data_IF_761048859606
#
_entry.id   IF_761048859606
#
_cell.length_a   1.000
_cell.length_b   1.000
_cell.length_c   1.000
_cell.angle_alpha   90.00
_cell.angle_beta   90.00
_cell.angle_gamma   90.00
#
_symmetry.space_group_name_H-M   'P 1'
#
loop_
_entity.id
_entity.type
_entity.pdbx_description
1 polymer ?
#
# COMPACT_ATOMS: atom_id res chain seq x y z
N UNK A 1 -10.51 19.58 -34.20
CA UNK A 1 -10.36 19.00 -35.20
C UNK A 1 -8.66 18.85 -35.76
N UNK A 2 -7.82 18.77 -34.80
CA UNK A 2 -6.16 18.30 -34.88
C UNK A 2 -5.71 17.09 -34.97
N UNK A 3 -5.92 16.81 -36.23
CA UNK A 3 -5.57 15.00 -36.61
C UNK A 3 -3.31 15.24 -36.60
N UNK A 4 -3.16 14.27 -36.20
CA UNK A 4 -2.09 14.04 -36.06
C UNK A 4 -0.86 13.75 -37.22
N UNK A 5 0.12 14.42 -37.51
CA UNK A 5 1.15 14.53 -38.81
C UNK A 5 1.41 12.83 -38.90
N UNK A 6 1.09 13.02 -40.13
CA UNK A 6 1.41 11.51 -40.68
C UNK A 6 2.56 11.30 -40.46
N UNK A 7 3.85 11.46 -40.56
CA UNK A 7 5.13 11.51 -39.84
C UNK A 7 5.41 11.07 -38.15
N UNK A 8 4.02 11.42 -37.82
CA UNK A 8 4.24 10.89 -36.33
C UNK A 8 3.49 9.43 -35.70
N UNK A 9 2.26 9.56 -36.59
CA UNK A 9 1.72 8.32 -37.05
C UNK A 9 2.74 7.14 -37.52
N UNK A 10 3.72 7.47 -38.32
CA UNK A 10 4.87 6.69 -38.70
C UNK A 10 6.09 5.85 -37.85
N UNK A 11 6.44 7.06 -37.21
CA UNK A 11 7.09 6.74 -36.21
C UNK A 11 6.35 6.10 -34.66
N UNK A 12 4.81 6.38 -34.33
CA UNK A 12 4.29 4.96 -33.45
C UNK A 12 4.32 3.92 -34.01
N UNK A 13 3.61 3.98 -35.23
CA UNK A 13 3.58 2.52 -36.01
C UNK A 13 5.12 1.75 -36.39
N UNK A 14 6.37 2.72 -36.41
CA UNK A 14 7.49 1.68 -36.57
C UNK A 14 7.79 1.21 -35.21
N UNK A 15 7.69 2.15 -34.03
CA UNK A 15 7.60 1.67 -32.71
C UNK A 15 7.26 0.14 -32.11
N UNK A 16 5.96 0.17 -32.56
CA UNK A 16 4.94 -0.93 -32.03
C UNK A 16 5.51 -2.26 -33.27
N UNK A 17 5.78 -2.03 -34.53
CA UNK A 17 6.39 -3.15 -35.83
C UNK A 17 7.51 -4.04 -34.52
N UNK A 18 8.52 -2.98 -34.44
CA UNK A 18 9.49 -3.46 -33.73
C UNK A 18 9.15 -4.21 -32.04
N UNK A 19 8.22 -3.73 -31.94
CA UNK A 19 8.23 -4.13 -30.00
C UNK A 19 7.09 -5.42 -30.58
N UNK A 20 6.94 -5.46 -31.67
CA UNK A 20 5.71 -7.16 -31.69
C UNK A 20 6.73 -8.01 -32.35
N UNK A 21 7.51 -7.29 -33.14
CA UNK A 21 8.88 -8.65 -33.73
C UNK A 21 9.56 -9.26 -32.61
N UNK A 22 9.97 -7.80 -32.16
CA UNK A 22 11.00 -8.60 -30.25
C UNK A 22 10.03 -9.37 -29.47
N UNK A 23 8.53 -9.14 -29.64
CA UNK A 23 8.04 -10.09 -28.81
C UNK A 23 8.00 -11.62 -29.30
N UNK A 24 7.79 -11.72 -30.65
CA UNK A 24 7.47 -12.76 -31.12
C UNK A 24 8.30 -14.15 -31.01
N UNK A 25 10.11 -12.64 -31.11
CA UNK A 25 11.01 -13.55 -30.80
C UNK A 25 11.57 -14.16 -29.45
N UNK A 26 11.05 -13.42 -28.42
CA UNK A 26 10.99 -14.07 -27.34
C UNK A 26 10.01 -15.33 -26.91
N UNK A 27 9.02 -15.62 -27.62
CA UNK A 27 8.13 -16.73 -28.00
C UNK A 27 7.06 -16.27 -27.21
N UNK A 28 6.90 -14.88 -26.31
CA UNK A 28 5.58 -14.50 -25.68
C UNK A 28 5.29 -13.46 -26.52
N UNK A 29 4.17 -13.17 -27.45
CA UNK A 29 3.75 -12.19 -28.00
C UNK A 29 2.58 -11.63 -27.22
N UNK A 30 2.80 -10.08 -27.27
CA UNK A 30 2.07 -8.95 -26.75
C UNK A 30 0.31 -9.42 -27.20
N UNK A 31 -0.26 -9.29 -25.98
CA UNK A 31 -2.43 -9.23 -26.30
C UNK A 31 -2.18 -8.18 -27.06
N UNK A 32 -3.22 -8.31 -27.94
CA UNK A 32 -3.75 -7.05 -28.81
C UNK A 32 -4.41 -5.89 -28.23
N UNK A 33 -5.15 -6.53 -26.98
CA UNK A 33 -5.73 -5.47 -25.95
C UNK A 33 -4.29 -4.72 -25.40
N UNK A 34 -2.86 -5.25 -24.62
CA UNK A 34 -2.07 -4.55 -24.03
C UNK A 34 -1.58 -3.90 -25.36
N UNK A 35 -1.51 -4.42 -26.33
CA UNK A 35 -0.77 -3.07 -27.15
C UNK A 35 -2.18 -1.83 -27.44
N UNK A 36 -3.17 -2.22 -27.42
CA UNK A 36 -4.31 -1.37 -27.55
C UNK A 36 -3.78 0.06 -26.61
N UNK A 37 -3.47 -0.87 -25.38
CA UNK A 37 -3.72 0.22 -24.18
C UNK A 37 -2.81 1.13 -24.57
N UNK A 38 -1.46 0.81 -24.43
CA UNK A 38 -0.05 1.07 -25.04
C UNK A 38 0.24 2.56 -25.51
N UNK A 39 -0.90 1.94 -26.98
CA UNK A 39 -1.21 3.06 -28.46
C UNK A 39 -2.28 4.07 -27.93
N UNK A 40 -3.37 3.58 -27.03
CA UNK A 40 -3.69 4.72 -26.08
C UNK A 40 -3.44 5.98 -25.62
N UNK A 41 -1.79 5.41 -24.66
CA UNK A 41 -1.60 6.01 -23.83
C UNK A 41 -0.60 7.29 -24.20
N UNK A 42 -0.05 6.48 -25.21
CA UNK A 42 0.63 7.43 -26.28
C UNK A 42 0.11 8.23 -27.06
N UNK A 43 -1.09 7.86 -27.95
CA UNK A 43 -1.97 8.54 -28.42
C UNK A 43 -2.60 9.91 -27.34
N UNK A 44 -2.83 9.79 -26.05
CA UNK A 44 -3.21 10.44 -24.99
C UNK A 44 -2.22 11.73 -24.89
N UNK A 45 -1.01 11.40 -24.53
CA UNK A 45 0.03 11.57 -24.37
C UNK A 45 0.47 13.01 -25.79
N UNK A 46 0.64 12.27 -26.89
CA UNK A 46 0.83 13.32 -27.41
C UNK A 46 -0.88 14.36 -28.24
N UNK A 47 -2.17 13.80 -27.93
CA UNK A 47 -2.43 15.21 -27.80
C UNK A 47 -2.37 15.93 -26.79
N UNK A 48 -1.54 16.31 -26.03
CA UNK A 48 -0.61 17.23 -25.01
C UNK A 48 0.13 17.69 -25.66
N UNK A 49 0.65 17.69 -26.87
CA UNK A 49 1.62 17.88 -27.75
C UNK A 49 1.39 18.85 -28.95
N UNK A 50 2.73 19.18 -30.37
CA UNK A 50 2.09 19.54 -30.98
C UNK A 50 2.13 18.44 -32.49
N UNK A 51 2.23 17.42 -32.25
CA UNK A 51 1.91 16.42 -32.78
C UNK A 51 3.05 15.97 -33.96
N UNK A 52 4.41 16.17 -33.77
CA UNK A 52 5.43 16.19 -34.56
C UNK A 52 6.11 14.75 -34.57
N UNK A 53 7.00 14.51 -35.83
CA UNK A 53 7.71 13.30 -35.21
C UNK A 53 8.39 13.31 -33.97
N UNK A 54 9.00 14.34 -33.95
CA UNK A 54 9.74 14.36 -32.53
C UNK A 54 9.30 14.28 -31.83
N UNK A 55 8.31 14.73 -31.05
CA UNK A 55 7.10 14.42 -30.04
C UNK A 55 6.58 13.24 -29.79
N UNK A 56 6.77 12.52 -30.78
CA UNK A 56 6.35 10.96 -30.71
C UNK A 56 7.39 10.38 -30.62
N UNK A 57 8.75 10.36 -30.83
CA UNK A 57 10.11 9.87 -30.55
C UNK A 57 10.13 10.30 -28.62
N UNK A 58 9.67 11.61 -28.48
CA UNK A 58 10.46 11.79 -27.15
C UNK A 58 9.15 10.88 -25.82
N UNK A 59 7.69 11.19 -26.66
CA UNK A 59 6.49 10.19 -26.01
C UNK A 59 7.30 8.64 -25.73
N UNK A 60 7.59 8.03 -27.00
CA UNK A 60 7.87 6.50 -27.39
C UNK A 60 9.23 6.38 -26.23
N UNK A 61 10.40 7.67 -26.35
CA UNK A 61 11.61 7.27 -25.48
C UNK A 61 11.29 6.92 -24.18
N UNK A 62 10.32 7.63 -23.49
CA UNK A 62 9.65 7.25 -21.78
C UNK A 62 9.22 5.52 -21.72
N UNK A 63 8.92 5.02 -22.59
CA UNK A 63 8.50 3.91 -23.05
C UNK A 63 9.90 2.74 -23.04
N UNK A 64 10.58 3.22 -23.67
CA UNK A 64 12.33 2.67 -23.23
C UNK A 64 12.07 2.17 -25.12
N UNK A 65 13.05 1.16 -24.86
CA UNK A 65 14.02 0.10 -26.04
C UNK A 65 12.56 -0.86 -26.47
N UNK A 66 11.97 -0.87 -27.99
CA UNK A 66 11.40 -2.10 -28.00
C UNK A 66 11.44 -3.30 -27.54
N UNK A 67 12.69 -3.61 -27.83
CA UNK A 67 13.09 -5.01 -27.42
C UNK A 67 13.63 -5.33 -25.71
N UNK A 68 13.73 -4.23 -25.48
CA UNK A 68 14.15 -4.69 -23.83
C UNK A 68 12.26 -4.57 -23.18
N UNK A 69 11.46 -3.73 -23.70
CA UNK A 69 10.07 -3.91 -23.08
C UNK A 69 9.35 -5.31 -23.66
N UNK A 70 9.79 -5.49 -24.58
CA UNK A 70 9.16 -7.49 -25.06
C UNK A 70 9.51 -8.41 -24.10
N UNK A 71 10.89 -8.16 -23.62
CA UNK A 71 11.57 -9.19 -22.52
C UNK A 71 11.08 -8.75 -21.45
N UNK A 72 10.44 -7.55 -20.91
CA UNK A 72 9.66 -7.18 -19.43
C UNK A 72 8.48 -8.15 -19.77
N UNK A 73 7.67 -7.81 -20.47
CA UNK A 73 6.36 -8.52 -21.01
C UNK A 73 6.54 -10.45 -20.81
N UNK A 74 7.40 -10.59 -21.32
CA UNK A 74 7.71 -12.24 -21.20
C UNK A 74 8.33 -12.38 -19.62
N UNK A 75 9.12 -11.89 -19.34
CA UNK A 75 9.42 -12.12 -17.93
C UNK A 75 8.41 -12.30 -17.11
N UNK A 76 7.44 -10.96 -16.93
CA UNK A 76 6.20 -11.02 -16.44
C UNK A 76 5.25 -12.22 -16.65
N UNK A 77 5.61 -13.11 -18.05
CA UNK A 77 4.19 -13.92 -17.84
C UNK A 77 4.92 -15.67 -17.38
N UNK A 78 5.61 -15.61 -17.45
CA UNK A 78 6.76 -16.77 -17.00
C UNK A 78 6.72 -16.58 -15.62
N UNK A 79 6.33 -15.30 -14.49
CA UNK A 79 6.30 -15.22 -13.26
C UNK A 79 5.04 -15.01 -12.79
N UNK A 80 3.73 -15.85 -13.81
CA UNK A 80 2.37 -15.64 -13.59
C UNK A 80 1.55 -17.09 -13.68
N UNK A 81 2.56 -18.35 -13.73
CA UNK A 81 1.94 -19.18 -13.20
C UNK A 81 0.46 -19.36 -12.76
N UNK A 82 -0.66 -19.58 -13.81
CA UNK A 82 -2.35 -20.00 -13.16
C UNK A 82 -2.54 -18.17 -13.77
N UNK A 83 -3.59 -17.91 -14.62
CA UNK A 83 -5.22 -17.77 -14.54
C UNK A 83 -5.84 -16.93 -15.44
N UNK A 84 -6.01 -17.45 -16.36
CA UNK A 84 -7.02 -16.62 -17.65
C UNK A 84 -6.64 -15.98 -18.99
N UNK A 85 -7.12 -16.45 -20.08
CA UNK A 85 -6.66 -15.27 -21.42
C UNK A 85 -7.89 -14.03 -21.90
N UNK A 86 -6.96 -12.71 -21.23
CA UNK A 86 -7.89 -11.86 -21.70
C UNK A 86 -7.67 -10.90 -20.82
N UNK A 87 -7.25 -9.76 -21.21
CA UNK A 87 -7.12 -8.10 -20.18
C UNK A 87 -6.39 -7.65 -19.44
N UNK A 88 -5.59 -6.90 -20.01
CA UNK A 88 -4.33 -6.12 -19.29
C UNK A 88 -3.66 -6.32 -18.18
N UNK A 89 -2.46 -6.36 -18.10
CA UNK A 89 -1.67 -6.78 -16.81
C UNK A 89 -1.62 -6.32 -15.34
N UNK A 90 -2.55 -6.50 -14.41
CA UNK A 90 -2.96 -6.03 -13.40
C UNK A 90 -1.84 -5.45 -12.57
N UNK A 91 -0.85 -6.25 -12.84
CA UNK A 91 0.85 -5.74 -12.28
C UNK A 91 1.23 -5.31 -13.03
N UNK A 92 1.99 -4.17 -12.38
CA UNK A 92 2.95 -3.67 -13.24
C UNK A 92 3.83 -2.35 -12.42
N UNK A 93 4.30 -1.28 -13.47
CA UNK A 93 4.71 0.32 -13.01
C UNK A 93 4.17 1.51 -13.57
N UNK A 94 4.19 2.52 -13.36
CA UNK A 94 3.72 3.59 -13.76
C UNK A 94 4.51 4.42 -13.48
N UNK A 95 5.41 5.33 -14.18
CA UNK A 95 6.07 6.32 -14.02
C UNK A 95 7.07 5.93 -12.88
N UNK A 96 7.75 4.75 -13.07
CA UNK A 96 8.43 4.62 -11.84
C UNK A 96 7.76 3.91 -10.86
N UNK A 97 6.87 3.77 -10.62
CA UNK A 97 6.11 3.62 -9.28
C UNK A 97 5.30 2.13 -9.38
N UNK A 98 5.59 0.95 -8.61
CA UNK A 98 4.75 -0.10 -8.87
C UNK A 98 3.13 -0.20 -8.74
N UNK A 99 2.61 -0.69 -9.43
CA UNK A 99 0.52 -0.78 -9.26
C UNK A 99 0.49 -2.48 -8.61
N UNK A 100 -0.38 -2.56 -8.32
CA UNK A 100 -0.73 -4.05 -8.34
C UNK A 100 -2.66 -3.72 -8.11
N UNK A 101 -3.65 -4.10 -9.44
CA UNK A 101 -4.78 -3.80 -9.28
C UNK A 101 -5.28 -5.26 -8.92
N UNK A 102 -4.66 -6.27 -8.77
CA UNK A 102 -5.24 -7.46 -8.49
C UNK A 102 -6.16 -8.20 -7.50
N UNK A 103 -7.06 -8.27 -7.25
CA UNK A 103 -8.07 -8.22 -6.16
C UNK A 103 -7.56 -8.56 -5.33
N UNK A 104 -8.04 -7.46 -3.81
CA UNK A 104 -7.63 -7.83 -2.55
C UNK A 104 -7.86 -8.69 -1.96
N UNK A 105 -6.66 -9.40 -1.04
CA UNK A 105 -6.51 -10.10 -0.09
C UNK A 105 -5.89 -10.20 0.91
N UNK A 106 -6.64 -10.47 2.31
CA UNK A 106 -6.33 -10.28 3.44
C UNK A 106 -4.62 -11.25 3.80
N UNK A 107 -4.64 -12.42 2.96
CA UNK A 107 -2.99 -13.11 3.24
C UNK A 107 -1.90 -12.54 2.14
N UNK A 108 -2.47 -11.17 1.07
CA UNK A 108 -1.26 -10.92 0.35
C UNK A 108 -0.54 -9.34 0.99
N UNK A 109 -1.89 -9.02 1.84
CA UNK A 109 -1.65 -7.73 2.74
C UNK A 109 -0.80 -7.93 4.57
N UNK A 110 -0.89 -9.25 4.38
CA UNK A 110 -0.34 -9.90 5.56
C UNK A 110 0.68 -10.42 5.28
N UNK A 111 1.57 -10.72 4.01
CA UNK A 111 2.79 -11.24 3.59
C UNK A 111 3.26 -9.80 3.05
N UNK A 112 2.93 -9.05 2.71
CA UNK A 112 3.71 -7.72 1.80
C UNK A 112 4.10 -6.76 3.27
N UNK A 113 3.14 -7.02 4.40
CA UNK A 113 3.44 -6.31 5.70
C UNK A 113 4.68 -6.76 6.99
N UNK A 114 4.40 -8.07 6.75
CA UNK A 114 5.16 -8.66 7.69
C UNK A 114 5.92 -9.96 6.69
N UNK A 115 7.07 -9.48 6.17
CA UNK A 115 7.54 -10.73 5.75
C UNK A 115 9.57 -10.53 6.43
N UNK A 116 9.62 -11.37 7.52
CA UNK A 116 11.27 -11.17 8.16
C UNK A 116 12.61 -11.38 7.34
N UNK A 117 11.67 -12.83 6.17
CA UNK A 117 12.87 -13.19 5.30
C UNK A 117 13.34 -12.12 4.06
N UNK A 118 12.44 -11.61 3.78
CA UNK A 118 12.62 -10.40 2.55
C UNK A 118 13.08 -9.25 3.39
N UNK A 119 14.63 -9.02 2.49
CA UNK A 119 15.31 -7.74 3.07
C UNK A 119 14.89 -6.25 2.85
N UNK A 120 13.68 -6.19 1.75
CA UNK A 120 13.34 -5.13 1.74
C UNK A 120 12.34 -4.44 2.30
N UNK A 121 12.73 -3.13 3.05
CA UNK A 121 11.92 -2.79 3.87
C UNK A 121 10.80 -1.86 3.38
N UNK A 122 11.14 -1.63 2.08
CA UNK A 122 9.91 -0.63 1.15
C UNK A 122 9.48 -2.18 0.42
N UNK A 123 8.27 -2.17 -0.12
CA UNK A 123 7.96 -3.39 -1.07
C UNK A 123 6.22 -2.38 -1.67
N UNK A 124 6.59 -3.08 -3.03
CA UNK A 124 5.41 -2.99 -3.79
C UNK A 124 4.12 -3.16 -3.21
N UNK A 125 3.19 -2.37 -2.80
CA UNK A 125 1.69 -2.50 -2.25
C UNK A 125 0.94 -3.71 -2.81
N UNK A 126 0.03 -4.26 -1.92
CA UNK A 126 -0.93 -5.40 -2.20
C UNK A 126 -1.53 -4.73 -3.00
N UNK A 127 -2.51 -3.65 -2.90
CA UNK A 127 -3.20 -3.19 -3.74
C UNK A 127 -3.22 -1.72 -4.00
N UNK A 128 -3.29 -1.13 -5.68
CA UNK A 128 -3.38 0.30 -5.95
C UNK A 128 -2.05 0.45 -5.96
N UNK A 129 -1.12 2.08 -6.53
CA UNK A 129 -0.23 2.54 -6.72
C UNK A 129 0.81 2.64 -5.43
N UNK A 130 2.16 2.43 -5.33
CA UNK A 130 2.80 2.90 -4.83
C UNK A 130 3.79 1.91 -3.78
N UNK A 131 4.71 2.15 -2.23
CA UNK A 131 5.28 1.28 -1.75
C UNK A 131 4.58 0.87 -0.29
N UNK A 132 4.48 -0.08 0.48
CA UNK A 132 3.76 -0.52 1.69
C UNK A 132 5.63 -0.37 2.45
N UNK A 133 5.58 -0.33 3.30
CA UNK A 133 6.56 -0.68 4.70
C UNK A 133 6.32 -2.64 4.58
N UNK A 134 7.69 -3.15 4.59
CA UNK A 134 7.27 -4.69 5.38
C UNK A 134 8.06 -4.26 6.79
N UNK A 135 7.23 -4.35 7.86
CA UNK A 135 7.23 -4.09 9.01
C UNK A 135 8.56 -5.33 9.61
N UNK A 136 8.26 -6.66 9.11
CA UNK A 136 8.74 -8.13 9.48
C UNK A 136 10.63 -7.28 8.88
N UNK A 137 11.10 -7.09 7.80
CA UNK A 137 12.25 -6.69 7.26
C UNK A 137 12.87 -5.12 8.24
N UNK A 138 11.71 -4.30 8.38
CA UNK A 138 12.10 -3.48 9.52
C UNK A 138 12.42 -3.36 10.80
N UNK A 139 11.98 -4.72 11.04
CA UNK A 139 12.53 -5.64 12.76
C UNK A 139 13.31 -6.23 12.36
N UNK A 140 13.67 -7.01 11.63
CA UNK A 140 14.97 -7.14 11.73
C UNK A 140 15.79 -6.80 11.14
N UNK A 141 16.20 -5.24 10.86
CA UNK A 141 16.76 -4.49 10.46
C UNK A 141 17.33 -3.67 11.91
N UNK A 142 16.17 -3.71 12.65
CA UNK A 142 16.32 -2.74 14.21
C UNK A 142 16.98 -4.24 15.47
N UNK A 143 17.22 -5.02 14.90
CA UNK A 143 17.46 -6.32 15.73
C UNK A 143 16.54 -6.76 16.80
N UNK A 144 15.07 -6.55 16.46
CA UNK A 144 14.04 -6.88 16.98
C UNK A 144 13.63 -8.09 16.85
N UNK A 145 13.58 -9.09 16.26
CA UNK A 145 13.16 -10.19 15.46
C UNK A 145 14.63 -10.89 14.44
N UNK A 146 14.54 -12.12 14.82
CA UNK A 146 15.79 -12.73 13.86
C UNK A 146 14.92 -13.46 12.69
N UNK A 147 15.79 -13.45 11.59
CA UNK A 147 14.79 -13.90 10.02
C UNK A 147 14.64 -14.89 10.44
N UNK A 148 14.99 -16.51 11.38
CA UNK A 148 15.09 -17.71 11.40
C UNK A 148 13.93 -18.10 11.78
N UNK A 149 13.25 -17.22 13.47
CA UNK A 149 12.33 -17.89 14.08
C UNK A 149 11.00 -17.25 14.05
N UNK A 150 10.70 -17.13 12.32
CA UNK A 150 9.07 -16.52 11.86
C UNK A 150 8.92 -17.38 10.93
N UNK A 151 9.29 -18.64 10.41
CA UNK A 151 8.55 -19.85 9.86
C UNK A 151 6.95 -19.79 9.63
N UNK A 152 6.37 -19.56 10.91
CA UNK A 152 4.69 -19.49 10.78
C UNK A 152 4.56 -18.45 11.86
N UNK A 153 4.61 -17.35 11.42
CA UNK A 153 4.33 -15.89 12.12
C UNK A 153 3.25 -16.02 13.21
N UNK A 154 3.08 -15.18 14.41
CA UNK A 154 2.55 -15.17 15.30
C UNK A 154 1.66 -16.65 15.92
N UNK A 155 1.93 -17.63 15.26
CA UNK A 155 1.45 -18.92 14.98
C UNK A 155 1.15 -19.10 16.50
N UNK A 156 2.71 -19.37 17.24
CA UNK A 156 2.80 -19.66 18.90
C UNK A 156 2.04 -18.64 19.91
N UNK A 157 1.70 -17.44 19.07
CA UNK A 157 0.75 -16.32 19.99
C UNK A 157 -0.47 -17.04 20.88
N UNK A 158 -0.54 -16.99 21.85
CA UNK A 158 -1.82 -17.04 22.39
C UNK A 158 -3.29 -16.24 22.10
N UNK A 159 -4.07 -17.02 21.55
CA UNK A 159 -5.52 -16.40 21.09
C UNK A 159 -6.26 -15.45 21.67
N UNK A 160 -6.03 -15.36 23.02
CA UNK A 160 -6.24 -14.03 23.65
C UNK A 160 -5.63 -12.88 23.20
N UNK A 161 -3.98 -12.97 22.99
CA UNK A 161 -3.23 -11.86 22.53
C UNK A 161 -3.75 -11.59 21.16
N UNK A 162 -3.94 -12.42 20.34
CA UNK A 162 -3.85 -12.53 18.74
C UNK A 162 -5.56 -11.15 18.50
N UNK A 163 -6.52 -11.97 19.63
CA UNK A 163 -7.43 -11.40 19.05
C UNK A 163 -7.82 -9.69 19.97
N UNK A 164 -6.65 -10.14 21.20
CA UNK A 164 -6.82 -8.80 22.01
C UNK A 164 -5.78 -7.27 21.07
N UNK A 165 -5.33 -7.59 20.25
CA UNK A 165 -4.89 -6.54 19.13
C UNK A 165 -5.94 -5.57 18.55
N UNK A 166 -6.73 -6.01 18.31
CA UNK A 166 -8.27 -5.47 18.21
C UNK A 166 -8.56 -4.21 18.92
N UNK A 167 -7.99 -4.29 19.95
CA UNK A 167 -8.41 -3.42 21.02
C UNK A 167 -8.14 -1.94 20.94
N UNK A 168 -6.36 -1.88 20.18
CA UNK A 168 -5.61 -0.95 20.24
C UNK A 168 -6.42 0.62 18.99
N UNK A 169 -6.66 -0.35 17.83
CA UNK A 169 -7.25 0.69 16.33
C UNK A 169 -9.02 1.01 16.81
N UNK A 170 -9.43 0.17 17.56
CA UNK A 170 -10.62 0.76 18.25
C UNK A 170 -10.49 1.33 19.10
N UNK A 171 -9.87 1.80 20.22
CA UNK A 171 -9.38 2.74 21.10
C UNK A 171 -8.92 4.04 20.06
N UNK A 172 -8.59 4.10 19.42
CA UNK A 172 -8.35 4.78 18.39
C UNK A 172 -9.37 5.56 17.58
N UNK A 173 -10.43 5.02 16.82
CA UNK A 173 -11.38 5.21 16.37
C UNK A 173 -12.45 5.69 17.36
N UNK A 174 -12.86 5.22 18.59
CA UNK A 174 -13.00 5.40 20.13
C UNK A 174 -13.03 6.79 20.03
N UNK A 175 -11.80 7.17 20.57
CA UNK A 175 -10.87 8.29 20.80
C UNK A 175 -10.97 9.57 19.14
N UNK A 176 -11.18 9.28 18.27
CA UNK A 176 -11.60 10.14 17.22
C UNK A 176 -13.17 10.32 16.96
N UNK A 177 -13.70 9.38 17.57
CA UNK A 177 -15.04 9.34 17.55
C UNK A 177 -15.72 10.91 18.56
N UNK A 178 -14.98 10.11 19.50
CA UNK A 178 -14.84 11.53 20.96
C UNK A 178 -14.80 12.92 20.80
N UNK A 179 -13.83 12.77 19.88
CA UNK A 179 -13.08 14.23 20.04
C UNK A 179 -13.97 14.80 18.73
N UNK A 180 -14.50 14.27 18.09
CA UNK A 180 -15.51 14.86 16.96
C UNK A 180 -16.55 15.44 17.52
N UNK A 181 -17.13 14.26 18.55
CA UNK A 181 -18.44 14.81 18.86
C UNK A 181 -18.55 15.34 19.83
N UNK A 182 -17.25 15.83 20.80
CA UNK A 182 -17.34 17.17 21.58
C UNK A 182 -16.82 18.09 20.37
N UNK A 183 -16.59 18.19 19.91
CA UNK A 183 -15.73 19.36 18.89
C UNK A 183 -16.55 19.95 17.96
N UNK A 184 -17.15 19.37 17.43
CA UNK A 184 -18.32 19.50 16.20
C UNK A 184 -19.17 21.05 16.06
N UNK A 185 -19.90 20.91 17.89
CA UNK A 185 -20.11 22.23 17.38
C UNK A 185 -19.42 23.79 17.52
N UNK A 186 -18.36 23.64 18.21
CA UNK A 186 -16.96 24.47 18.16
C UNK A 186 -16.41 24.58 17.01
N UNK A 187 -16.49 23.40 16.37
CA UNK A 187 -15.71 23.76 14.77
C UNK A 187 -16.66 24.57 14.04
N UNK A 188 -15.65 25.83 12.89
CA UNK A 188 -16.45 26.93 12.09
C UNK A 188 -17.07 25.74 11.01
N UNK A 189 -17.62 26.64 10.25
CA UNK A 189 -18.67 25.58 8.99
C UNK A 189 -17.30 25.12 7.95
N UNK A 190 -16.62 25.94 8.03
CA UNK A 190 -15.35 25.56 7.29
C UNK A 190 -13.99 25.30 7.41
N UNK A 191 -13.20 23.93 7.52
CA UNK A 191 -11.69 23.76 8.43
C UNK A 191 -10.92 22.99 7.67
N UNK A 192 -9.49 23.73 8.40
CA UNK A 192 -8.00 23.35 6.94
C UNK A 192 -8.27 21.66 7.40
N UNK A 193 -8.02 21.53 5.92
CA UNK A 193 -8.11 20.23 5.48
C UNK A 193 -6.47 19.96 4.86
N UNK A 194 -5.62 20.71 4.52
CA UNK A 194 -4.00 20.82 3.69
C UNK A 194 -3.43 21.62 4.67
N UNK A 195 -2.25 21.45 4.59
CA UNK A 195 -1.01 22.55 5.27
C UNK A 195 0.06 22.45 4.48
N UNK A 196 0.80 23.41 4.59
CA UNK A 196 2.49 23.08 3.92
C UNK A 196 3.21 22.65 4.90
N UNK A 197 4.60 22.66 4.81
CA UNK A 197 5.60 22.06 5.57
C UNK A 197 5.91 22.62 6.68
N UNK A 198 5.57 23.84 7.01
CA UNK A 198 5.73 24.68 7.95
C UNK A 198 4.48 24.59 8.86
N UNK A 199 3.18 23.85 8.44
CA UNK A 199 1.79 23.47 9.11
C UNK A 199 0.95 24.73 9.14
N UNK A 200 1.28 25.78 7.96
CA UNK A 200 0.10 26.78 7.79
C UNK A 200 -1.10 26.18 6.52
N UNK A 201 -2.59 26.11 7.38
CA UNK A 201 -3.49 25.85 6.64
C UNK A 201 -3.59 26.46 5.00
N UNK A 202 -3.30 25.73 3.98
CA UNK A 202 -3.29 26.28 2.58
C UNK A 202 -4.54 25.31 1.87
N UNK A 203 -4.91 24.82 2.32
CA UNK A 203 -5.86 24.00 1.81
C UNK A 203 -7.77 24.40 2.80
N UNK A 204 -9.06 24.12 2.42
CA UNK A 204 -10.21 23.92 3.47
C UNK A 204 -11.13 23.21 2.66
N UNK A 205 -12.20 23.21 3.64
CA UNK A 205 -13.36 22.34 3.24
C UNK A 205 -14.00 22.27 3.97
N UNK A 206 -15.60 22.00 3.57
CA UNK A 206 -16.64 22.12 4.91
C UNK A 206 -16.15 20.69 6.10
N UNK A 207 -16.71 21.25 7.32
CA UNK A 207 -16.58 20.43 8.66
C UNK A 207 -16.76 19.54 8.34
N UNK A 208 -18.35 19.25 7.80
CA UNK A 208 -18.97 18.00 7.16
C UNK A 208 -18.08 16.77 6.39
N UNK A 209 -17.57 17.38 5.44
CA UNK A 209 -16.74 16.51 4.41
C UNK A 209 -15.47 16.04 4.96
N UNK A 210 -14.48 17.12 5.29
CA UNK A 210 -13.79 17.19 6.25
C UNK A 210 -13.23 15.66 7.05
N UNK A 211 -14.60 15.52 8.17
CA UNK A 211 -14.66 14.72 9.19
C UNK A 211 -15.63 13.46 8.53
N UNK A 212 -16.14 13.45 7.50
CA UNK A 212 -16.44 12.16 6.77
C UNK A 212 -15.38 11.43 6.51
N UNK A 213 -14.32 12.43 5.37
CA UNK A 213 -12.97 11.97 4.54
C UNK A 213 -12.19 11.20 5.95
N UNK A 214 -12.16 11.55 6.86
CA UNK A 214 -11.08 11.49 8.16
C UNK A 214 -11.43 10.48 8.69
N UNK A 215 -13.05 10.69 9.28
CA UNK A 215 -13.58 9.20 9.76
C UNK A 215 -13.31 8.18 8.53
N UNK A 216 -13.40 8.20 7.55
CA UNK A 216 -13.39 6.80 6.95
C UNK A 216 -11.93 6.51 6.64
N UNK A 217 -10.76 7.12 6.59
CA UNK A 217 -9.56 6.44 6.45
C UNK A 217 -9.21 5.66 8.11
N UNK A 218 -9.95 5.91 8.97
CA UNK A 218 -10.08 5.19 10.46
C UNK A 218 -10.76 4.39 10.60
N UNK A 219 -12.14 4.56 9.74
CA UNK A 219 -13.13 3.04 10.13
C UNK A 219 -13.05 2.08 9.18
N UNK A 220 -12.67 2.67 7.32
CA UNK A 220 -12.72 1.57 6.54
C UNK A 220 -11.85 0.05 6.84
N UNK A 221 -10.57 0.83 7.28
CA UNK A 221 -9.35 -0.18 8.10
C UNK A 221 -10.01 -1.45 9.06
N UNK A 222 -10.63 -0.62 9.74
CA UNK A 222 -11.23 -0.93 11.01
C UNK A 222 -12.04 -1.99 10.68
N UNK A 223 -13.14 -1.79 9.77
CA UNK A 223 -14.44 -2.57 9.22
C UNK A 223 -13.57 -3.51 8.96
N UNK A 224 -12.37 -3.96 8.27
CA UNK A 224 -11.91 -4.60 7.33
C UNK A 224 -11.55 -5.57 8.24
N UNK A 225 -10.27 -5.00 9.46
CA UNK A 225 -9.54 -6.21 10.33
C UNK A 225 -10.82 -7.06 11.33
N UNK A 226 -12.00 -6.39 11.73
CA UNK A 226 -12.99 -6.75 12.56
C UNK A 226 -13.52 -7.96 10.88
N UNK A 227 -13.70 -7.70 9.98
CA UNK A 227 -14.01 -8.54 9.28
C UNK A 227 -12.90 -9.93 9.30
N UNK A 228 -12.15 -9.74 9.09
CA UNK A 228 -10.74 -10.73 9.18
C UNK A 228 -10.59 -11.45 10.45
N UNK A 229 -11.12 -10.89 11.40
CA UNK A 229 -10.99 -11.43 13.08
C UNK A 229 -12.23 -12.52 12.99
N UNK A 230 -13.29 -11.97 12.81
CA UNK A 230 -14.93 -12.18 12.12
C UNK A 230 -14.82 -13.41 11.44
N UNK A 231 -13.98 -13.34 10.71
CA UNK A 231 -13.85 -14.39 9.71
C UNK A 231 -12.45 -15.88 10.36
N UNK A 232 -12.24 -15.86 11.41
CA UNK A 232 -11.34 -16.55 11.98
C UNK A 232 -9.84 -17.05 11.10
N UNK A 233 -9.93 -16.18 10.40
CA UNK A 233 -8.29 -15.76 9.41
C UNK A 233 -7.02 -16.19 10.47
N UNK A 234 -5.92 -16.81 9.23
CA UNK A 234 -4.89 -17.25 9.84
C UNK A 234 -4.14 -16.14 11.33
N UNK A 235 -3.78 -16.62 12.19
CA UNK A 235 -3.16 -15.26 13.12
C UNK A 235 -2.28 -14.09 12.58
N UNK A 236 -1.49 -14.25 11.45
CA UNK A 236 -0.90 -13.36 10.77
C UNK A 236 -1.72 -12.48 10.38
N UNK A 237 -2.81 -13.21 9.55
CA UNK A 237 -4.12 -12.18 8.48
C UNK A 237 -4.35 -11.02 9.61
N UNK A 238 -4.78 -11.60 10.97
CA UNK A 238 -5.56 -10.74 12.49
C UNK A 238 -4.68 -9.60 13.08
N UNK A 239 -3.48 -10.19 13.08
CA UNK A 239 -2.40 -9.20 13.84
C UNK A 239 -1.93 -7.96 12.49
N UNK A 240 -1.70 -8.24 11.73
CA UNK A 240 -1.60 -8.10 10.54
C UNK A 240 -2.54 -6.52 9.87
N UNK A 241 -3.82 -7.12 10.20
CA UNK A 241 -4.71 -6.21 9.59
C UNK A 241 -5.16 -5.16 10.82
N UNK A 242 -5.11 -5.72 12.15
CA UNK A 242 -4.97 -5.11 13.39
C UNK A 242 -4.01 -3.83 13.64
N UNK A 243 -2.43 -4.25 12.73
CA UNK A 243 -1.52 -2.95 12.85
C UNK A 243 -2.05 -2.13 11.61
N UNK A 244 -2.04 -2.35 10.18
CA UNK A 244 -2.54 -1.58 9.51
C UNK A 244 -3.77 -0.85 9.31
N UNK A 245 -4.51 -0.99 10.22
CA UNK A 245 -5.98 -0.35 10.76
C UNK A 245 -5.52 0.20 11.92
N UNK A 246 -4.34 0.16 12.96
CA UNK A 246 -3.79 1.34 14.00
C UNK A 246 -3.47 2.11 13.47
N UNK A 247 -2.15 1.86 12.05
CA UNK A 247 -1.86 2.66 11.60
C UNK A 247 -2.42 3.80 10.81
N UNK A 248 -3.28 3.57 10.23
CA UNK A 248 -4.24 4.52 9.32
C UNK A 248 -4.94 5.36 10.53
N UNK A 249 -5.62 4.76 11.57
CA UNK A 249 -6.55 5.25 12.50
C UNK A 249 -5.52 6.56 13.12
N UNK A 250 -4.41 6.48 13.27
CA UNK A 250 -3.47 7.21 14.00
C UNK A 250 -3.35 8.59 13.09
N UNK A 251 -2.93 8.29 12.33
CA UNK A 251 -2.81 9.46 11.06
C UNK A 251 -4.55 9.75 10.86
N UNK A 252 -5.44 9.28 10.89
CA UNK A 252 -6.80 10.35 10.47
C UNK A 252 -6.68 10.83 11.84
N UNK A 253 -6.29 10.55 13.07
CA UNK A 253 -6.59 10.96 14.38
C UNK A 253 -5.43 12.61 14.09
N UNK A 254 -4.07 12.09 14.02
CA UNK A 254 -3.57 12.99 13.82
C UNK A 254 -3.86 14.73 13.24
N UNK A 255 -4.45 14.10 12.09
CA UNK A 255 -5.47 15.18 11.04
C UNK A 255 -6.41 15.62 11.56
N UNK A 256 -7.10 14.77 12.49
CA UNK A 256 -7.98 15.56 12.73
C UNK A 256 -7.45 16.57 14.08
N UNK A 257 -6.60 16.37 15.22
CA UNK A 257 -6.22 16.64 15.91
C UNK A 257 -5.69 18.34 15.17
N UNK A 258 -4.88 17.64 14.54
CA UNK A 258 -4.17 19.11 13.41
C UNK A 258 -5.12 20.42 13.21
N UNK A 259 -6.64 19.77 12.38
CA UNK A 259 -7.38 20.57 11.83
C UNK A 259 -7.91 21.31 13.20
N UNK A 260 -8.15 20.86 14.40
CA UNK A 260 -8.69 21.39 15.66
C UNK A 260 -7.76 22.89 15.78
N UNK A 261 -6.94 22.06 16.29
CA UNK A 261 -5.61 23.36 16.52
C UNK A 261 -5.65 24.21 15.88
N UNK A 262 -5.24 24.37 14.05
CA UNK A 262 -5.45 25.11 13.15
C UNK A 262 -7.10 25.53 13.13
N UNK A 263 -7.89 25.25 13.27
CA UNK A 263 -8.98 25.59 13.72
C UNK A 263 -9.53 26.62 14.40
N UNK A 264 -8.41 26.59 15.72
CA UNK A 264 -8.38 27.52 16.61
C UNK A 264 -7.48 28.14 16.39
N UNK A 265 -6.49 28.89 15.28
CA UNK A 265 -5.65 29.58 15.40
C UNK A 265 -4.16 29.64 15.34
N UNK A 266 -3.73 28.31 16.07
CA UNK A 266 -2.60 27.74 15.96
C UNK A 266 -1.99 26.78 15.21
N UNK A 267 -0.70 26.86 14.99
CA UNK A 267 0.09 26.33 14.15
C UNK A 267 0.89 25.14 14.44
N UNK A 268 1.15 23.66 14.74
CA UNK A 268 1.34 23.12 15.29
C UNK A 268 2.22 21.91 14.37
N UNK A 269 3.38 22.16 13.14
CA UNK A 269 3.34 21.27 12.38
C UNK A 269 3.95 19.84 13.07
N UNK A 270 4.66 19.55 13.82
CA UNK A 270 4.70 18.64 14.97
C UNK A 270 3.51 17.58 15.17
N UNK A 271 2.54 18.10 14.76
CA UNK A 271 1.45 16.42 14.90
C UNK A 271 1.10 15.87 13.81
N UNK A 272 1.55 16.91 12.32
CA UNK A 272 1.37 15.96 11.36
C UNK A 272 2.61 15.17 11.29
N UNK A 273 3.97 15.23 11.85
CA UNK A 273 4.86 14.66 12.15
C UNK A 273 4.89 13.38 13.13
N UNK A 274 4.32 13.37 14.31
CA UNK A 274 3.63 12.43 15.46
C UNK A 274 2.94 11.26 14.77
N UNK A 275 2.16 12.05 13.81
CA UNK A 275 0.93 11.61 12.75
C UNK A 275 2.13 10.07 12.19
N UNK A 276 2.90 10.56 11.33
CA UNK A 276 3.61 9.89 10.07
C UNK A 276 4.79 9.26 10.59
N UNK A 277 5.15 9.39 12.11
CA UNK A 277 6.12 8.78 12.79
C UNK A 277 5.32 7.58 13.69
N UNK A 278 4.14 7.85 14.29
CA UNK A 278 3.37 6.70 14.77
C UNK A 278 2.48 5.86 13.99
N UNK A 279 2.13 6.70 12.58
CA UNK A 279 2.23 5.57 11.86
C UNK A 279 3.42 4.52 11.22
N UNK A 280 4.17 4.41 11.91
CA UNK A 280 5.45 3.62 11.63
C UNK A 280 5.28 2.39 12.77
N UNK A 281 5.94 3.58 13.91
CA UNK A 281 6.27 2.88 15.34
C UNK A 281 4.74 2.07 16.06
N UNK A 282 3.66 2.85 16.02
CA UNK A 282 2.80 1.76 16.20
C UNK A 282 2.73 0.51 15.74
N UNK A 283 2.11 0.33 14.92
CA UNK A 283 2.20 -0.92 13.88
C UNK A 283 3.37 -1.84 14.07
N UNK A 284 4.65 -1.15 13.78
CA UNK A 284 5.82 -2.26 14.45
C UNK A 284 5.86 -2.28 15.88
N UNK A 285 5.39 -2.02 16.66
CA UNK A 285 5.39 -2.05 17.93
C UNK A 285 4.40 -3.11 18.68
N UNK A 286 3.37 -2.97 17.77
CA UNK A 286 2.00 -3.84 17.84
C UNK A 286 2.11 -5.52 17.52
N UNK A 287 3.13 -5.37 16.47
CA UNK A 287 3.39 -6.48 15.32
C UNK A 287 4.61 -7.07 16.41
N UNK A 288 6.19 -6.82 16.54
CA UNK A 288 6.99 -7.11 17.12
C UNK A 288 6.84 -8.26 18.72
N UNK A 289 5.83 -6.68 19.50
CA UNK A 289 5.28 -7.32 20.59
C UNK A 289 4.41 -8.67 20.89
N UNK A 290 3.76 -8.97 19.52
CA UNK A 290 2.86 -10.27 18.93
C UNK A 290 4.08 -11.23 19.01
N UNK A 291 5.04 -11.05 17.98
CA UNK A 291 5.88 -12.04 17.79
C UNK A 291 6.88 -12.28 18.93
N UNK A 292 6.94 -11.48 19.48
CA UNK A 292 7.83 -11.97 21.00
C UNK A 292 7.18 -12.41 21.95
N UNK A 293 5.65 -12.34 22.46
CA UNK A 293 4.49 -12.90 22.78
C UNK A 293 4.75 -14.68 22.34
N UNK A 294 4.20 -14.89 21.36
CA UNK A 294 4.62 -15.74 20.65
C UNK A 294 5.69 -16.83 20.58
N UNK A 295 6.66 -16.23 20.45
CA UNK A 295 8.42 -17.10 20.94
C UNK A 295 8.11 -17.81 22.39
N UNK A 296 7.96 -16.26 23.46
CA UNK A 296 8.05 -16.70 24.93
C UNK A 296 7.07 -18.19 25.52
N UNK A 297 5.91 -18.15 24.57
CA UNK A 297 4.85 -18.94 24.48
C UNK A 297 5.23 -20.46 23.80
N UNK A 298 6.14 -20.32 22.95
CA UNK A 298 6.59 -21.40 22.14
C UNK A 298 7.64 -22.12 23.26
N UNK A 299 8.48 -21.44 23.60
CA UNK A 299 9.95 -21.63 24.34
C UNK A 299 9.16 -22.41 25.75
N UNK A 300 8.44 -21.75 26.20
CA UNK A 300 7.49 -22.33 27.60
C UNK A 300 7.19 -23.41 27.51
N UNK A 301 6.30 -24.10 25.73
CA UNK A 301 5.82 -25.21 25.57
C UNK A 301 7.32 -26.54 25.42
N UNK A 302 8.39 -26.20 24.64
CA UNK A 302 9.21 -27.00 24.49
C UNK A 302 10.22 -27.50 25.72
N UNK A 303 10.62 -26.36 26.12
CA UNK A 303 10.69 -26.37 27.92
C UNK A 303 10.13 -27.30 28.85
N UNK A 304 8.50 -27.68 28.47
CA UNK A 304 7.54 -28.51 29.11
C UNK A 304 7.53 -29.76 28.49
N UNK A 305 7.58 -30.32 27.08
CA UNK A 305 7.74 -31.20 26.70
C UNK A 305 9.21 -31.80 26.60
N UNK A 306 9.95 -31.36 27.10
CA UNK A 306 11.16 -32.15 26.99
C UNK A 306 11.67 -32.52 28.37
N UNK A 307 10.89 -32.06 29.69
CA UNK A 307 10.95 -32.67 30.83
C UNK A 307 10.00 -34.11 31.27
N UNK A 308 8.87 -33.93 30.16
CA UNK A 308 8.35 -35.01 30.52
C UNK A 308 8.32 -36.27 29.31
N UNK A 309 9.67 -36.26 28.73
CA UNK A 309 10.00 -37.13 27.65
C UNK A 309 11.63 -38.06 28.57
N UNK A 310 11.79 -37.06 29.70
CA UNK A 310 13.27 -37.66 30.66
C UNK A 310 12.77 -38.70 31.76
N UNK A 311 11.57 -39.60 31.65
CA UNK A 311 10.82 -40.15 32.96
C UNK A 311 10.20 -41.80 32.03
#
# INVERSE_FOLDING_TARGET
>A
MSGRSPAAQAVVDGYFAALAAAAERSGAPIGPDEVAELRAHVAERLASTAGTAQDAERVLAELGDPARLAREFAAAREDGGEGSPGGGSLVGRVLGMPYDLRNPSSDRYATRMWDPSNPHVLVPKALGVGWTVNFGALAVALHLVRPDDEDAPFASAPPGVVTGTLAAPIAVVVVLGALVATRWRTLPATVPTHWDAVGHANGYSSRGAALVLVGLIAVVPLLFAIGVHLRRRSAVNRVVASALSLGLGTVALAIAVQTLVSAGGGTRPWITWLGIVGFVVLPLALLVGVSRLGRAAEQRRDLSSSKGQSW
#
